data_IF_486149045460
#
_entry.id   IF_486149045460
#
_cell.length_a   1.000
_cell.length_b   1.000
_cell.length_c   1.000
_cell.angle_alpha   90.00
_cell.angle_beta   90.00
_cell.angle_gamma   90.00
#
_symmetry.space_group_name_H-M   'P 1'
#
loop_
_entity.id
_entity.type
_entity.pdbx_description
1 polymer ?
#
# COMPACT_ATOMS: atom_id res chain seq x y z
N UNK A 1 26.08 -2.01 57.55
CA UNK A 1 25.69 -1.07 56.15
C UNK A 1 25.69 -2.35 55.02
N UNK A 2 24.43 -1.53 54.95
CA UNK A 2 23.81 -1.94 53.12
C UNK A 2 23.58 -3.57 52.81
N UNK A 3 22.29 -4.52 53.12
CA UNK A 3 21.75 -4.96 52.48
C UNK A 3 21.70 -4.72 50.73
N UNK A 4 22.20 -5.09 49.76
CA UNK A 4 21.75 -4.80 48.33
C UNK A 4 20.81 -5.86 47.96
N UNK A 5 19.41 -5.65 48.03
CA UNK A 5 18.78 -6.14 47.19
C UNK A 5 18.60 -5.83 45.70
N UNK A 6 19.03 -7.07 44.77
CA UNK A 6 18.80 -6.87 43.34
C UNK A 6 17.12 -6.77 43.37
N UNK A 7 16.50 -5.92 43.00
CA UNK A 7 15.58 -5.33 42.74
C UNK A 7 15.54 -5.90 41.20
N UNK A 8 15.17 -7.10 40.73
CA UNK A 8 15.11 -7.89 39.34
C UNK A 8 13.82 -7.41 38.75
N UNK A 9 13.84 -6.59 38.13
CA UNK A 9 12.54 -5.84 37.45
C UNK A 9 12.10 -7.14 36.18
N UNK A 10 11.62 -8.28 36.80
CA UNK A 10 11.02 -8.86 35.73
C UNK A 10 9.78 -7.88 35.46
N UNK A 11 9.67 -7.24 34.42
CA UNK A 11 9.03 -6.80 33.20
C UNK A 11 8.32 -8.52 33.02
N UNK A 12 7.08 -8.77 33.47
CA UNK A 12 6.65 -9.35 33.22
C UNK A 12 5.89 -9.05 31.84
N UNK A 13 6.08 -9.78 30.87
CA UNK A 13 5.77 -9.45 29.39
C UNK A 13 4.62 -10.25 29.10
N UNK A 14 3.50 -9.03 29.22
CA UNK A 14 2.29 -9.14 28.87
C UNK A 14 2.23 -9.82 27.59
N UNK A 15 1.72 -11.03 27.15
CA UNK A 15 1.84 -12.30 26.60
C UNK A 15 0.33 -11.58 25.73
N UNK A 16 0.09 -10.71 24.59
CA UNK A 16 -0.55 -10.64 23.66
C UNK A 16 -1.51 -11.96 23.80
N UNK A 17 -2.50 -12.33 23.94
CA UNK A 17 -3.21 -13.14 23.22
C UNK A 17 -3.97 -13.17 22.23
N UNK A 18 -3.34 -13.72 20.82
CA UNK A 18 -3.30 -13.62 19.80
C UNK A 18 -4.37 -14.60 19.71
N UNK A 19 -5.31 -14.27 18.80
CA UNK A 19 -6.73 -14.87 18.36
C UNK A 19 -6.32 -14.89 16.77
N UNK A 20 -6.25 -16.18 15.96
CA UNK A 20 -5.93 -16.48 14.52
C UNK A 20 -7.63 -16.29 14.12
N UNK A 21 -7.93 -15.15 13.18
CA UNK A 21 -8.92 -15.27 12.79
C UNK A 21 -9.02 -15.50 11.50
N UNK A 22 -9.54 -16.62 11.12
CA UNK A 22 -9.56 -17.42 9.69
C UNK A 22 -10.70 -16.84 9.26
N UNK A 23 -10.88 -16.19 8.17
CA UNK A 23 -12.44 -15.38 7.52
C UNK A 23 -11.52 -16.23 6.21
N UNK A 24 -12.75 -17.02 5.65
CA UNK A 24 -12.59 -18.38 4.34
C UNK A 24 -13.12 -17.28 3.27
N UNK A 25 -13.08 -16.20 3.00
CA UNK A 25 -12.91 -15.36 2.03
C UNK A 25 -12.03 -13.66 1.99
N UNK A 26 -11.47 -13.93 1.66
CA UNK A 26 -10.29 -12.73 1.96
C UNK A 26 -11.16 -11.07 1.22
N UNK A 27 -11.53 -10.64 2.21
CA UNK A 27 -11.63 -9.04 1.78
C UNK A 27 -10.66 -8.77 0.96
N UNK A 28 -11.11 -8.43 -0.34
CA UNK A 28 -10.50 -7.56 -1.24
C UNK A 28 -9.60 -8.18 -2.22
N UNK A 29 -10.36 -8.13 -3.35
CA UNK A 29 -9.83 -7.87 -4.82
C UNK A 29 -8.68 -7.12 -5.13
N UNK A 30 -7.08 -7.88 -4.14
CA UNK A 30 -6.09 -6.99 -4.05
C UNK A 30 -5.37 -7.30 -5.49
N UNK A 31 -5.78 -5.96 -6.25
CA UNK A 31 -4.86 -5.77 -7.34
C UNK A 31 -3.56 -5.67 -7.17
N UNK A 32 -2.91 -6.56 -7.88
CA UNK A 32 -1.56 -6.83 -7.92
C UNK A 32 -0.94 -6.06 -8.97
N UNK A 33 0.08 -5.24 -8.54
CA UNK A 33 1.15 -4.79 -9.61
C UNK A 33 2.73 -4.80 -9.73
N UNK A 34 3.35 -4.35 -10.53
CA UNK A 34 4.07 -4.34 -10.28
C UNK A 34 5.30 -3.07 -11.00
N UNK A 35 5.93 -2.76 -10.33
CA UNK A 35 6.54 -1.77 -10.26
C UNK A 35 7.38 -1.75 -10.81
N UNK A 36 8.20 -0.42 -12.29
CA UNK A 36 8.69 -0.29 -12.62
C UNK A 36 9.28 1.19 -13.14
N UNK A 37 10.56 1.43 -13.32
CA UNK A 37 10.99 2.59 -13.41
C UNK A 37 11.30 2.28 -15.14
N UNK A 38 10.66 3.66 -15.75
CA UNK A 38 10.71 3.94 -17.03
C UNK A 38 10.85 5.63 -17.68
N UNK A 39 11.85 6.00 -17.75
CA UNK A 39 12.06 7.24 -18.08
C UNK A 39 11.89 8.30 -16.77
N UNK A 40 12.87 7.73 -16.06
CA UNK A 40 13.08 8.23 -14.70
C UNK A 40 11.78 8.49 -13.68
N UNK A 41 10.48 7.57 -14.39
CA UNK A 41 9.05 7.95 -13.54
C UNK A 41 8.71 7.00 -13.12
N UNK A 42 7.91 6.28 -11.72
CA UNK A 42 7.78 5.23 -11.48
C UNK A 42 6.10 4.85 -11.94
N UNK A 43 6.05 3.79 -12.48
CA UNK A 43 5.19 3.00 -13.52
C UNK A 43 4.15 1.85 -12.45
N UNK A 44 3.53 1.47 -12.59
CA UNK A 44 2.63 0.75 -11.82
C UNK A 44 1.73 -0.36 -13.07
N UNK A 45 2.58 -1.51 -13.57
CA UNK A 45 1.83 -2.10 -14.56
C UNK A 45 1.27 -3.71 -13.64
N UNK A 46 -0.17 -3.98 -14.19
CA UNK A 46 -0.46 -5.07 -13.90
C UNK A 46 -0.24 -6.60 -13.55
N UNK A 47 -0.44 -7.35 -12.62
CA UNK A 47 0.39 -8.38 -12.73
C UNK A 47 -0.46 -9.25 -12.58
N UNK A 48 -0.64 -10.61 -13.18
CA UNK A 48 -1.79 -11.62 -13.40
C UNK A 48 -0.80 -12.58 -12.39
N UNK A 49 -1.25 -12.46 -11.59
CA UNK A 49 -1.07 -13.58 -10.48
C UNK A 49 -0.55 -15.09 -11.01
N UNK A 50 -1.05 -15.77 -11.75
CA UNK A 50 -0.46 -17.00 -12.18
C UNK A 50 0.84 -16.48 -12.97
N UNK A 51 1.54 -15.53 -13.67
CA UNK A 51 2.70 -15.59 -13.77
C UNK A 51 3.83 -15.89 -12.76
N UNK A 52 3.25 -15.83 -11.48
CA UNK A 52 4.21 -16.39 -10.42
C UNK A 52 4.34 -17.76 -10.45
N UNK A 53 3.59 -18.47 -10.86
CA UNK A 53 3.66 -19.94 -11.27
C UNK A 53 4.73 -20.20 -11.97
N UNK A 54 4.99 -21.98 -12.27
CA UNK A 54 5.78 -22.53 -13.12
C UNK A 54 4.51 -23.67 -13.18
N UNK A 55 4.89 -24.53 -14.06
CA UNK A 55 4.23 -25.76 -14.93
C UNK A 55 4.65 -26.19 -13.57
N UNK A 56 6.32 -26.67 -13.40
CA UNK A 56 6.40 -28.01 -12.30
C UNK A 56 5.61 -28.16 -10.78
N UNK A 57 5.50 -26.30 -10.64
CA UNK A 57 5.04 -26.10 -9.20
C UNK A 57 3.41 -26.30 -9.38
N UNK A 58 3.11 -26.37 -10.75
CA UNK A 58 1.25 -26.38 -10.61
C UNK A 58 1.21 -27.86 -10.81
N UNK A 59 2.02 -28.78 -11.05
CA UNK A 59 1.79 -30.70 -11.46
C UNK A 59 2.75 -30.93 -10.07
N UNK A 60 3.31 -30.25 -8.98
CA UNK A 60 3.36 -31.21 -7.84
C UNK A 60 2.56 -30.64 -6.49
N UNK A 61 2.35 -29.04 -7.01
CA UNK A 61 1.27 -28.81 -5.45
C UNK A 61 0.17 -28.47 -5.72
N UNK A 62 -0.05 -28.31 -7.29
CA UNK A 62 -1.69 -27.37 -7.49
C UNK A 62 -1.53 -25.90 -7.53
N UNK A 63 -2.52 -25.31 -8.25
CA UNK A 63 -2.56 -23.79 -7.77
C UNK A 63 -2.81 -23.29 -6.03
N UNK A 64 -2.13 -22.83 -5.74
CA UNK A 64 -2.40 -22.00 -4.20
C UNK A 64 -3.81 -21.52 -3.54
N UNK A 65 -4.23 -22.26 -3.03
CA UNK A 65 -5.79 -22.09 -2.43
C UNK A 65 -6.17 -20.43 -2.32
N UNK A 66 -5.15 -19.82 -1.90
CA UNK A 66 -4.88 -18.35 -1.74
C UNK A 66 -4.43 -17.72 -3.29
N UNK A 67 -4.33 -18.05 -3.71
CA UNK A 67 -3.78 -17.43 -5.39
C UNK A 67 -5.31 -16.75 -5.84
N UNK A 68 -5.88 -16.45 -5.58
CA UNK A 68 -7.69 -16.00 -6.12
C UNK A 68 -7.01 -14.77 -7.58
N UNK A 69 -7.95 -14.84 -8.40
CA UNK A 69 -8.16 -14.39 -9.36
C UNK A 69 -9.39 -13.20 -9.40
N UNK A 70 -8.81 -11.96 -9.83
CA UNK A 70 -10.48 -11.23 -10.51
C UNK A 70 -10.96 -11.58 -11.27
N UNK A 71 -11.84 -11.44 -11.80
CA UNK A 71 -12.68 -11.31 -13.11
C UNK A 71 -11.99 -11.25 -14.39
N UNK A 72 -11.48 -9.63 -14.33
CA UNK A 72 -10.76 -9.48 -15.23
C UNK A 72 -9.22 -10.05 -15.39
N UNK A 73 -8.19 -10.55 -14.55
CA UNK A 73 -7.47 -12.03 -14.45
C UNK A 73 -8.10 -13.29 -15.08
N UNK A 74 -9.25 -13.74 -14.43
CA UNK A 74 -10.24 -14.90 -15.39
C UNK A 74 -9.75 -14.80 -16.61
N UNK A 75 -10.47 -13.81 -17.19
CA UNK A 75 -10.31 -13.24 -18.35
C UNK A 75 -8.99 -13.33 -19.39
N UNK A 76 -8.18 -12.93 -18.85
CA UNK A 76 -7.01 -12.59 -19.08
C UNK A 76 -6.14 -14.03 -19.01
N UNK A 77 -6.31 -15.00 -18.62
CA UNK A 77 -6.16 -16.05 -18.02
C UNK A 77 -6.80 -17.04 -19.32
N UNK A 78 -7.71 -16.81 -19.58
CA UNK A 78 -9.19 -17.70 -20.80
C UNK A 78 -8.02 -17.05 -22.22
N UNK A 79 -8.03 -16.20 -22.37
CA UNK A 79 -7.65 -15.40 -23.87
C UNK A 79 -6.14 -15.61 -24.11
N UNK A 80 -5.51 -15.36 -23.19
CA UNK A 80 -4.04 -16.36 -23.14
C UNK A 80 -3.61 -17.80 -23.17
N UNK A 81 -5.03 -18.76 -22.59
CA UNK A 81 -4.83 -20.15 -23.06
C UNK A 81 -5.25 -19.95 -24.63
N UNK A 82 -6.12 -19.54 -25.12
CA UNK A 82 -6.41 -19.42 -26.67
C UNK A 82 -5.39 -19.24 -27.21
N UNK A 83 -4.62 -18.24 -27.34
CA UNK A 83 -3.80 -18.02 -27.38
C UNK A 83 -2.48 -18.59 -28.33
N UNK A 84 -2.18 -19.80 -26.45
CA UNK A 84 -1.15 -20.60 -26.76
C UNK A 84 -1.66 -21.95 -27.43
N UNK A 85 -2.46 -22.16 -27.10
CA UNK A 85 -3.31 -22.89 -28.12
C UNK A 85 -4.40 -22.76 -28.83
N UNK A 86 -4.58 -22.78 -30.26
CA UNK A 86 -5.39 -22.40 -30.99
C UNK A 86 -6.48 -23.87 -31.22
N UNK A 87 -6.08 -24.92 -30.79
CA UNK A 87 -7.08 -25.78 -31.52
C UNK A 87 -7.41 -26.30 -30.39
N UNK A 88 -7.35 -25.53 -29.03
CA UNK A 88 -8.05 -25.97 -28.05
C UNK A 88 -9.20 -26.99 -27.58
N UNK A 89 -9.57 -28.11 -27.73
CA UNK A 89 -10.57 -28.77 -27.47
C UNK A 89 -11.78 -28.21 -26.91
N UNK A 90 -11.73 -27.55 -25.43
CA UNK A 90 -12.81 -27.32 -24.59
C UNK A 90 -12.95 -25.32 -24.66
N UNK A 91 -12.20 -25.10 -25.90
CA UNK A 91 -12.05 -23.31 -25.81
C UNK A 91 -13.59 -22.68 -25.65
N UNK A 92 -14.31 -23.75 -26.39
CA UNK A 92 -15.45 -23.20 -26.74
C UNK A 92 -16.70 -23.57 -25.07
N UNK A 93 -16.59 -24.30 -24.52
CA UNK A 93 -17.16 -25.00 -23.34
C UNK A 93 -17.36 -23.61 -22.42
N UNK A 94 -15.31 -23.06 -22.08
CA UNK A 94 -14.65 -22.49 -21.37
C UNK A 94 -14.90 -20.86 -21.77
N UNK A 95 -15.83 -20.56 -22.81
CA UNK A 95 -15.73 -18.85 -23.52
C UNK A 95 -16.24 -18.36 -22.58
N UNK A 96 -16.81 -16.61 -21.85
CA UNK A 96 -17.40 -16.32 -20.77
C UNK A 96 -18.29 -16.61 -21.73
N UNK A 97 -18.74 -16.14 -22.95
CA UNK A 97 -20.00 -15.98 -23.53
C UNK A 97 -21.34 -16.96 -23.59
N UNK A 98 -20.34 -18.30 -23.44
CA UNK A 98 -20.71 -19.56 -23.50
C UNK A 98 -21.07 -20.71 -22.20
N UNK A 99 -20.12 -19.80 -21.60
CA UNK A 99 -19.62 -20.79 -20.29
C UNK A 99 -21.06 -20.65 -19.64
N UNK A 100 -21.45 -22.33 -18.99
CA UNK A 100 -22.47 -22.61 -18.92
C UNK A 100 -23.09 -22.45 -17.33
N UNK A 101 -22.21 -21.28 -16.23
CA UNK A 101 -22.70 -20.27 -15.31
C UNK A 101 -22.74 -18.98 -15.34
N UNK A 102 -22.45 -18.19 -16.76
CA UNK A 102 -22.91 -17.39 -17.02
C UNK A 102 -24.16 -17.12 -18.48
N UNK A 103 -24.20 -17.75 -18.82
CA UNK A 103 -25.51 -18.34 -19.40
C UNK A 103 -26.48 -17.74 -19.51
N UNK A 104 -27.17 -17.42 -19.36
CA UNK A 104 -28.82 -16.62 -19.53
C UNK A 104 -28.78 -15.82 -18.43
N UNK A 105 -27.85 -15.14 -17.79
CA UNK A 105 -27.77 -14.27 -16.11
C UNK A 105 -27.64 -12.53 -16.59
N UNK A 106 -28.53 -11.91 -16.47
CA UNK A 106 -28.41 -11.20 -16.42
C UNK A 106 -27.60 -10.51 -15.54
N UNK A 107 -27.09 -10.98 -14.27
CA UNK A 107 -25.97 -10.48 -13.84
C UNK A 107 -25.27 -11.70 -13.09
N UNK A 108 -23.77 -11.61 -13.26
CA UNK A 108 -22.71 -12.40 -12.63
C UNK A 108 -22.21 -11.87 -11.65
N UNK A 109 -22.93 -12.71 -10.47
CA UNK A 109 -22.25 -12.69 -9.07
C UNK A 109 -20.85 -13.39 -8.95
N UNK A 110 -20.28 -12.74 -7.42
CA UNK A 110 -18.98 -12.93 -7.27
C UNK A 110 -18.96 -14.91 -7.29
N UNK A 111 -19.78 -15.70 -6.74
CA UNK A 111 -19.65 -16.95 -6.85
C UNK A 111 -20.07 -17.52 -8.19
N UNK A 112 -20.11 -16.97 -9.19
CA UNK A 112 -20.46 -17.26 -10.55
C UNK A 112 -18.80 -17.01 -11.10
N UNK A 113 -18.12 -16.04 -10.94
CA UNK A 113 -16.68 -15.92 -10.97
C UNK A 113 -16.05 -16.67 -10.89
N UNK A 114 -15.96 -16.98 -9.00
CA UNK A 114 -14.92 -18.17 -9.21
C UNK A 114 -15.42 -19.54 -9.17
N UNK A 115 -16.66 -19.96 -9.49
CA UNK A 115 -17.11 -20.78 -10.15
C UNK A 115 -16.25 -21.07 -11.75
N UNK A 116 -15.79 -19.64 -12.58
CA UNK A 116 -15.27 -19.71 -13.69
C UNK A 116 -13.60 -19.87 -13.64
N UNK A 117 -13.49 -18.75 -12.75
CA UNK A 117 -11.70 -18.81 -12.19
C UNK A 117 -11.17 -20.26 -12.03
N UNK A 118 -12.46 -21.41 -11.20
CA UNK A 118 -11.61 -22.80 -10.61
C UNK A 118 -11.92 -23.63 -11.97
N UNK A 119 -12.63 -23.37 -13.04
CA UNK A 119 -12.81 -24.24 -14.43
C UNK A 119 -11.55 -23.57 -15.17
N UNK A 120 -11.35 -22.89 -15.18
CA UNK A 120 -10.08 -22.66 -15.58
C UNK A 120 -8.75 -22.88 -15.33
N UNK A 121 -8.21 -22.75 -14.50
CA UNK A 121 -7.15 -23.33 -13.23
C UNK A 121 -7.43 -24.89 -13.41
N UNK A 122 -8.56 -25.59 -13.27
CA UNK A 122 -8.79 -27.26 -13.59
C UNK A 122 -8.36 -27.21 -14.81
N UNK A 123 -9.00 -26.95 -15.82
CA UNK A 123 -8.05 -27.02 -17.26
C UNK A 123 -7.04 -26.72 -17.35
N UNK A 124 -6.08 -25.80 -16.93
CA UNK A 124 -4.68 -25.28 -17.09
C UNK A 124 -4.08 -26.45 -16.47
N UNK A 125 -4.38 -27.03 -15.37
CA UNK A 125 -4.05 -28.32 -14.35
C UNK A 125 -4.02 -29.59 -15.16
N UNK A 126 -5.13 -29.43 -15.76
CA UNK A 126 -5.43 -30.67 -16.86
C UNK A 126 -4.33 -30.58 -18.09
N UNK A 127 -4.04 -29.68 -18.20
CA UNK A 127 -3.17 -29.67 -19.74
C UNK A 127 -2.08 -30.34 -19.54
N UNK A 128 -1.55 -29.34 -18.17
CA UNK A 128 -0.43 -30.01 -17.84
C UNK A 128 -0.54 -31.62 -17.55
N UNK A 129 -1.33 -32.49 -16.67
CA UNK A 129 -1.23 -33.37 -16.42
C UNK A 129 -1.50 -34.82 -17.73
N UNK A 130 -1.64 -34.36 -18.57
CA UNK A 130 -2.47 -35.00 -19.71
C UNK A 130 -1.18 -34.97 -20.99
N UNK A 131 0.00 -34.06 -20.44
CA UNK A 131 1.21 -33.70 -21.49
C UNK A 131 1.57 -32.65 -22.65
N UNK A 132 0.79 -31.74 -22.43
CA UNK A 132 0.14 -30.82 -22.95
C UNK A 132 1.28 -29.61 -22.33
N UNK A 133 2.22 -29.98 -21.70
CA UNK A 133 2.86 -28.70 -20.57
C UNK A 133 3.33 -27.51 -21.02
N UNK A 134 3.97 -27.95 -22.36
CA UNK A 134 4.46 -26.48 -23.22
C UNK A 134 3.32 -25.43 -23.48
N UNK A 135 2.55 -25.95 -24.23
CA UNK A 135 1.47 -25.02 -23.93
C UNK A 135 1.29 -24.17 -22.68
N UNK A 136 0.86 -25.59 -21.89
CA UNK A 136 0.96 -24.63 -20.10
C UNK A 136 1.83 -23.43 -20.03
N UNK A 137 3.12 -23.88 -20.32
CA UNK A 137 4.15 -22.94 -20.10
C UNK A 137 4.17 -21.83 -20.72
N UNK A 138 4.02 -21.92 -22.00
CA UNK A 138 3.73 -20.94 -22.56
C UNK A 138 2.43 -20.15 -22.41
N UNK A 139 1.33 -20.31 -21.86
CA UNK A 139 0.46 -19.64 -20.71
C UNK A 139 1.09 -18.69 -19.99
N UNK A 140 1.90 -19.75 -18.78
CA UNK A 140 2.92 -18.78 -17.41
C UNK A 140 3.18 -17.45 -17.94
N UNK A 141 3.96 -18.20 -19.15
CA UNK A 141 5.25 -16.89 -19.67
C UNK A 141 4.55 -15.74 -20.31
N UNK A 142 3.59 -16.25 -21.38
CA UNK A 142 3.05 -14.88 -21.89
C UNK A 142 2.02 -14.10 -20.96
N UNK A 143 1.54 -14.54 -19.73
CA UNK A 143 1.04 -13.56 -18.62
C UNK A 143 2.14 -13.21 -17.78
N UNK A 144 3.42 -13.64 -17.96
CA UNK A 144 4.77 -12.76 -17.58
C UNK A 144 5.47 -12.19 -18.37
N UNK A 145 5.38 -11.87 -19.82
CA UNK A 145 5.80 -11.26 -20.52
C UNK A 145 5.89 -9.72 -20.78
N UNK A 146 5.39 -9.42 -19.58
CA UNK A 146 5.45 -7.52 -19.71
C UNK A 146 6.26 -7.28 -18.48
N UNK A 147 6.66 -8.39 -17.88
CA UNK A 147 7.72 -8.43 -16.32
C UNK A 147 9.56 -8.07 -17.01
N UNK A 148 9.41 -6.71 -17.55
CA UNK A 148 11.27 -6.73 -16.97
C UNK A 148 11.72 -7.25 -16.06
N UNK A 149 12.66 -7.59 -15.93
CA UNK A 149 13.33 -8.13 -14.51
C UNK A 149 13.26 -6.65 -13.36
N UNK A 150 12.45 -7.01 -12.23
CA UNK A 150 12.44 -5.47 -11.62
C UNK A 150 13.50 -4.94 -11.37
N UNK A 151 13.12 -3.53 -11.81
CA UNK A 151 14.13 -2.69 -12.07
C UNK A 151 14.23 -2.42 -10.37
N UNK A 152 15.25 -2.82 -9.37
CA UNK A 152 15.36 -2.52 -7.92
C UNK A 152 15.23 -1.22 -7.90
N UNK A 153 13.87 -0.86 -6.87
CA UNK A 153 14.07 0.16 -6.68
C UNK A 153 15.03 0.90 -5.92
N UNK A 154 15.46 1.84 -6.24
CA UNK A 154 17.13 2.05 -5.72
C UNK A 154 16.83 3.23 -4.40
N UNK A 155 17.73 2.95 -3.44
CA UNK A 155 17.73 3.92 -2.66
C UNK A 155 17.05 5.59 -2.94
N UNK A 156 17.64 5.86 -4.27
CA UNK A 156 17.43 7.35 -4.45
C UNK A 156 16.02 7.68 -5.13
N UNK A 157 15.36 6.15 -5.87
CA UNK A 157 13.73 6.28 -6.58
C UNK A 157 12.41 5.97 -5.22
N UNK A 158 13.22 5.31 -4.30
CA UNK A 158 12.39 5.32 -3.57
C UNK A 158 10.86 6.26 -2.71
N UNK A 159 11.68 7.78 -2.86
CA UNK A 159 11.31 8.74 -2.35
C UNK A 159 9.87 9.24 -3.74
N UNK A 160 10.39 9.02 -5.08
CA UNK A 160 9.40 9.62 -5.93
C UNK A 160 8.58 8.56 -6.25
N UNK A 161 8.45 7.01 -5.45
CA UNK A 161 7.70 6.05 -5.50
C UNK A 161 6.73 6.63 -4.80
N UNK A 162 7.07 6.79 -3.53
CA UNK A 162 6.10 7.82 -2.47
C UNK A 162 5.45 9.28 -2.57
N UNK A 163 5.87 9.62 -3.85
CA UNK A 163 5.27 10.90 -4.26
C UNK A 163 4.52 10.07 -6.00
N UNK A 164 4.79 9.09 -6.21
CA UNK A 164 4.03 8.55 -7.26
C UNK A 164 2.32 8.13 -6.79
N UNK A 165 3.12 7.29 -5.13
CA UNK A 165 1.41 6.76 -4.78
C UNK A 165 0.48 7.63 -4.18
N UNK A 166 0.90 9.01 -3.63
CA UNK A 166 0.13 10.21 -2.84
C UNK A 166 -0.07 10.98 -4.21
N UNK A 167 0.26 11.32 -5.40
CA UNK A 167 -0.82 11.70 -6.46
C UNK A 167 -1.46 11.03 -7.01
N UNK A 168 -1.37 9.47 -6.58
CA UNK A 168 -2.77 8.65 -6.83
C UNK A 168 -3.31 7.96 -6.11
N UNK A 169 -3.44 9.24 -4.79
CA UNK A 169 -4.34 8.89 -3.96
C UNK A 169 -4.50 7.57 -2.85
N UNK A 170 -3.03 6.61 -2.98
CA UNK A 170 -3.13 5.80 -2.41
C UNK A 170 -1.89 5.70 -1.14
N UNK A 171 -2.13 6.80 -0.46
CA UNK A 171 -1.42 6.97 0.90
C UNK A 171 -2.91 7.18 1.57
N UNK A 172 -2.43 6.33 3.46
CA UNK A 172 -1.17 5.78 3.65
C UNK A 172 -0.87 4.98 3.27
N UNK A 173 0.54 4.47 2.86
CA UNK A 173 1.18 2.96 2.52
C UNK A 173 2.03 2.12 3.50
N UNK A 174 2.05 0.59 3.74
CA UNK A 174 2.70 -0.08 4.13
C UNK A 174 3.87 -0.60 3.66
N UNK A 175 5.12 -0.80 3.38
CA UNK A 175 5.69 -0.95 2.97
C UNK A 175 6.83 -2.17 3.55
N UNK A 176 6.72 -3.17 3.63
CA UNK A 176 7.65 -4.27 3.53
C UNK A 176 9.18 -4.48 3.10
N UNK A 177 9.72 -4.19 3.62
CA UNK A 177 11.33 -4.21 3.54
C UNK A 177 12.15 -5.42 4.15
N UNK A 178 12.69 -6.37 4.29
CA UNK A 178 13.20 -7.20 5.24
C UNK A 178 14.64 -7.29 5.63
N UNK A 179 15.12 -5.75 5.42
CA UNK A 179 16.46 -5.31 5.97
C UNK A 179 16.18 -4.06 6.83
N UNK A 180 16.92 -4.22 8.12
CA UNK A 180 16.79 -3.13 9.00
C UNK A 180 17.23 -2.02 8.39
N UNK A 181 18.55 -2.28 7.52
CA UNK A 181 19.29 -1.39 7.38
C UNK A 181 18.99 -0.28 6.33
N UNK A 182 18.10 -0.74 5.46
CA UNK A 182 17.49 -0.79 3.89
C UNK A 182 15.67 0.38 4.49
N UNK A 183 15.45 -0.10 5.45
CA UNK A 183 14.35 0.81 6.02
C UNK A 183 14.67 2.04 6.53
N UNK A 184 15.75 2.18 7.18
CA UNK A 184 16.26 3.52 7.89
C UNK A 184 17.01 4.62 6.48
N UNK A 185 17.37 3.54 5.58
CA UNK A 185 18.13 4.48 4.47
C UNK A 185 16.92 5.45 3.75
N UNK A 186 16.01 3.99 3.36
CA UNK A 186 14.93 4.89 2.50
C UNK A 186 13.82 5.68 3.14
N UNK A 187 14.03 5.71 4.58
CA UNK A 187 13.14 6.72 5.75
C UNK A 187 13.55 7.55 5.85
N UNK A 188 15.51 7.91 5.89
CA UNK A 188 16.18 9.14 5.48
C UNK A 188 16.26 9.80 3.99
N UNK A 189 16.26 9.14 3.09
CA UNK A 189 15.76 9.44 1.81
C UNK A 189 15.15 10.54 1.90
N UNK A 190 13.47 9.44 1.90
CA UNK A 190 12.13 10.06 1.57
C UNK A 190 12.31 11.48 2.67
N UNK A 191 12.93 11.29 3.53
CA UNK A 191 13.11 12.79 4.88
C UNK A 191 13.60 13.90 4.64
N UNK A 192 15.26 13.59 3.56
CA UNK A 192 15.70 14.34 2.73
C UNK A 192 15.29 15.39 1.63
N UNK A 193 14.40 14.43 1.07
CA UNK A 193 13.65 14.42 -0.34
C UNK A 193 12.51 16.06 -0.07
N UNK A 194 11.85 15.53 1.00
CA UNK A 194 10.99 15.80 1.45
C UNK A 194 11.11 17.90 2.00
N UNK A 195 12.56 17.42 2.52
CA UNK A 195 13.01 18.90 3.13
C UNK A 195 13.86 19.64 1.50
N UNK A 196 14.23 18.65 1.15
CA UNK A 196 14.91 19.77 -0.53
C UNK A 196 13.40 20.39 -0.63
N UNK A 197 12.74 19.62 -1.25
CA UNK A 197 11.36 19.88 -1.83
C UNK A 197 10.45 21.00 -1.07
N UNK A 198 10.42 21.16 0.53
CA UNK A 198 10.07 22.20 1.41
C UNK A 198 10.81 23.33 0.91
N UNK A 199 12.16 23.22 0.48
CA UNK A 199 13.10 24.50 1.02
C UNK A 199 12.87 25.12 -0.38
N UNK A 200 12.74 24.53 -2.06
CA UNK A 200 12.48 24.80 -2.92
C UNK A 200 11.57 25.57 -3.35
N UNK A 201 9.96 25.10 -2.63
CA UNK A 201 8.76 25.61 -2.51
C UNK A 201 9.09 26.59 -1.70
N UNK A 202 10.14 27.41 -0.97
CA UNK A 202 10.37 28.28 -0.18
C UNK A 202 10.05 29.72 -0.70
N UNK A 203 9.15 30.76 -0.45
CA UNK A 203 9.26 32.31 -0.85
C UNK A 203 11.22 32.85 -0.29
N UNK A 204 11.78 33.21 -1.59
CA UNK A 204 12.99 34.07 -1.12
C UNK A 204 12.83 35.04 -0.16
N UNK A 205 11.36 35.91 0.03
CA UNK A 205 11.58 36.56 1.66
C UNK A 205 10.80 35.89 2.71
N UNK A 206 10.46 34.26 2.82
CA UNK A 206 9.84 33.63 3.92
C UNK A 206 10.12 33.87 5.07
N UNK A 207 11.89 34.03 4.98
CA UNK A 207 12.91 34.03 6.56
C UNK A 207 12.61 35.48 6.82
N UNK A 208 12.58 36.70 6.24
CA UNK A 208 12.11 38.05 6.52
C UNK A 208 10.53 38.11 6.69
N UNK A 209 9.74 37.78 6.26
CA UNK A 209 8.43 38.29 6.95
C UNK A 209 7.85 37.07 8.10
N UNK A 210 8.49 35.47 7.98
CA UNK A 210 8.53 35.07 9.41
C UNK A 210 8.75 35.79 10.50
N UNK A 211 10.46 36.39 10.37
CA UNK A 211 10.69 37.53 11.60
C UNK A 211 9.96 38.53 11.52
N UNK A 212 9.28 39.24 10.06
CA UNK A 212 8.42 40.31 10.84
C UNK A 212 7.07 39.96 11.30
N UNK A 213 6.82 38.93 10.69
CA UNK A 213 5.32 38.44 12.10
C UNK A 213 5.66 38.52 13.41
N UNK A 214 6.68 37.66 13.35
CA UNK A 214 7.18 37.24 15.16
C UNK A 214 7.54 38.78 15.96
N UNK A 215 8.13 39.42 14.90
CA UNK A 215 8.53 40.67 15.93
C UNK A 215 6.77 41.44 15.96
N UNK A 216 5.86 41.18 14.99
CA UNK A 216 4.79 42.36 15.40
C UNK A 216 4.10 41.23 16.89
N UNK A 217 3.91 39.78 16.76
CA UNK A 217 3.27 38.89 17.48
C UNK A 217 4.24 39.51 18.76
N UNK A 218 5.48 39.95 18.86
CA UNK A 218 6.00 40.32 20.38
C UNK A 218 5.83 41.46 20.43
N UNK A 219 5.70 42.52 19.37
CA UNK A 219 5.01 43.73 19.74
C UNK A 219 3.21 43.68 20.42
N UNK A 220 2.72 43.05 19.96
CA UNK A 220 1.37 42.80 20.17
C UNK A 220 1.43 42.01 21.81
N UNK A 221 2.17 40.57 21.97
CA UNK A 221 2.03 40.53 23.04
C UNK A 221 2.47 41.60 24.05
N UNK A 222 3.19 42.16 24.23
CA UNK A 222 4.28 43.52 24.80
C UNK A 222 3.49 44.63 24.89
N UNK A 223 2.21 44.75 24.14
CA UNK A 223 1.22 46.05 24.65
C UNK A 223 -0.45 45.13 25.27
N UNK A 224 -0.52 44.14 24.95
CA UNK A 224 -1.51 43.25 25.54
C UNK A 224 -1.35 42.85 27.23
N UNK A 225 0.13 42.62 27.81
CA UNK A 225 0.68 42.98 29.02
C UNK A 225 0.68 44.37 29.68
N UNK A 226 1.16 45.29 28.59
CA UNK A 226 1.16 46.65 29.32
C UNK A 226 -0.29 46.48 29.82
N UNK A 227 -1.49 46.70 29.09
CA UNK A 227 -2.86 46.89 29.42
C UNK A 227 -3.40 46.34 30.36
N UNK A 228 -3.08 45.04 30.12
CA UNK A 228 -3.15 44.06 31.89
C UNK A 228 -2.86 44.34 33.26
N UNK A 229 -1.34 44.68 33.10
CA UNK A 229 -0.68 46.03 34.16
C UNK A 229 -1.00 47.10 34.32
N UNK A 230 -2.28 48.04 33.18
CA UNK A 230 -2.83 48.81 33.48
C UNK A 230 -3.71 49.06 34.43
N UNK A 231 -5.26 47.74 33.90
CA UNK A 231 -6.17 47.33 34.27
C UNK A 231 -6.24 46.73 35.62
N UNK A 232 -5.10 46.21 35.89
CA UNK A 232 -4.83 45.66 37.32
C UNK A 232 -4.42 47.03 38.11
N UNK A 233 -4.12 47.49 37.95
CA UNK A 233 -3.47 48.64 38.34
C UNK A 233 -4.91 49.73 38.79
N UNK A 234 -5.75 49.61 37.97
CA UNK A 234 -6.63 50.88 38.04
C UNK A 234 -7.73 49.88 38.91
N UNK A 235 -7.84 48.89 38.48
CA UNK A 235 -8.90 48.12 39.60
C UNK A 235 -8.08 47.81 41.38
N UNK A 236 -6.71 47.82 41.30
CA UNK A 236 -6.13 48.24 43.19
C UNK A 236 -6.63 49.78 43.39
N UNK A 237 -6.66 50.29 42.61
CA UNK A 237 -7.26 52.28 42.84
C UNK A 237 -8.75 51.96 43.20
N UNK A 238 -9.67 51.23 42.28
CA UNK A 238 -10.84 51.56 42.57
C UNK A 238 -10.96 50.69 43.96
N UNK A 239 -11.06 49.72 44.51
CA UNK A 239 -10.73 48.85 45.46
C UNK A 239 -10.11 49.84 46.96
N UNK A 240 -9.55 50.54 46.60
CA UNK A 240 -8.39 51.43 47.94
C UNK A 240 -9.42 52.74 47.83
N UNK A 241 -10.08 52.88 47.01
CA UNK A 241 -10.70 54.31 47.43
C UNK A 241 -12.37 54.08 47.71
N UNK A 242 -13.13 52.95 47.97
CA UNK A 242 -13.92 52.56 48.60
C UNK A 242 -13.93 52.40 50.13
N UNK A 243 -13.00 53.24 50.89
CA UNK A 243 -13.39 52.99 52.09
C UNK A 243 -14.46 54.05 52.97
N UNK A 244 -15.99 53.47 53.14
CA UNK A 244 -17.21 54.38 53.28
C UNK A 244 -16.45 55.15 54.82
N UNK A 245 -16.82 56.37 54.73
CA UNK A 245 -16.10 57.60 56.07
C UNK A 245 -17.98 56.93 56.91
N UNK A 246 -17.98 55.97 57.81
CA UNK A 246 -18.96 56.37 59.22
C UNK A 246 -18.82 54.87 60.06
#
# INVERSE_FOLDING_TARGET
KRKNSHKDSLQIKQSYKVRLVLYGERYNDLEKHICSVKDDDVCFDHFHPCAALTAEHIETYGFPSDLSLSPRESLQLYDTMVQAWKTWPRAQELCPEKYIHFKNKIVIKKLDARKYEESLKAELTNWIKNGNIEEAKMVLYDLSSGITDSTDITEQMFPLLVEKLRKLGKLPALFFIFNLKDVEKRAHSVSNFLKEKQESKRPPKADKEAHVMANKLRKVKKSMEKERIIDEKSQKKQKNGSKPNT
#
